data_IF_482278911546
#
_entry.id   IF_482278911546
#
_cell.length_a   1.000
_cell.length_b   1.000
_cell.length_c   1.000
_cell.angle_alpha   90.00
_cell.angle_beta   90.00
_cell.angle_gamma   90.00
#
_symmetry.space_group_name_H-M   'P 1'
#
loop_
_entity.id
_entity.type
_entity.pdbx_description
1 polymer ?
#
# COMPACT_ATOMS: atom_id res chain seq x y z
N UNK A 1 23.85 -3.74 15.67
CA UNK A 1 23.76 -2.17 15.58
C UNK A 1 22.62 -1.90 15.14
N UNK A 2 22.72 -0.64 15.74
CA UNK A 2 21.05 -0.21 15.85
C UNK A 2 20.58 0.69 14.52
N UNK A 3 19.75 -0.05 13.93
CA UNK A 3 19.08 0.70 12.77
C UNK A 3 18.11 2.00 12.62
N UNK A 4 19.23 2.88 13.32
CA UNK A 4 18.28 4.03 13.78
C UNK A 4 18.52 5.05 12.09
N UNK A 5 17.06 5.19 11.33
CA UNK A 5 17.06 6.16 10.02
C UNK A 5 16.38 4.71 8.79
N UNK A 6 16.55 3.78 9.09
CA UNK A 6 16.13 2.90 8.02
C UNK A 6 14.53 1.87 8.23
N UNK A 7 13.72 3.04 8.42
CA UNK A 7 12.56 3.04 8.36
C UNK A 7 11.74 3.97 7.77
N UNK A 8 10.72 3.34 7.31
CA UNK A 8 9.09 4.13 6.57
C UNK A 8 8.02 4.22 7.36
N UNK A 9 7.38 5.18 7.82
CA UNK A 9 6.01 5.07 8.47
C UNK A 9 4.55 4.72 7.19
N UNK A 10 4.11 3.62 7.00
CA UNK A 10 2.81 2.93 6.54
C UNK A 10 2.02 3.26 7.32
N UNK A 11 1.64 2.93 8.14
CA UNK A 11 1.17 3.09 9.21
C UNK A 11 0.32 4.28 9.84
N UNK A 12 -0.81 4.28 10.34
CA UNK A 12 -1.60 5.88 10.96
C UNK A 12 -1.44 6.57 10.11
N UNK A 13 -1.71 6.97 8.74
CA UNK A 13 -1.61 7.65 7.58
C UNK A 13 -2.83 7.59 7.47
N UNK A 14 -3.28 8.84 7.66
CA UNK A 14 -4.87 9.42 7.11
C UNK A 14 -5.01 9.70 5.70
N UNK A 15 -5.62 8.96 5.20
CA UNK A 15 -6.03 8.91 3.62
C UNK A 15 -7.23 9.51 3.59
N UNK A 16 -7.51 10.41 2.51
CA UNK A 16 -9.10 11.35 2.54
C UNK A 16 -9.08 10.81 1.58
N UNK A 17 -10.76 10.35 1.67
CA UNK A 17 -11.63 9.92 0.49
C UNK A 17 -12.66 10.76 -0.07
N UNK A 18 -12.81 10.75 -1.25
CA UNK A 18 -13.74 12.16 -1.81
C UNK A 18 -15.23 11.61 -1.54
N UNK A 19 -15.43 10.86 -0.80
CA UNK A 19 -16.79 9.95 -0.93
C UNK A 19 -17.00 9.44 0.30
N UNK A 20 -18.49 9.33 0.76
CA UNK A 20 -18.76 8.76 1.86
C UNK A 20 -19.95 7.42 1.55
N UNK A 21 -19.90 6.38 2.47
CA UNK A 21 -20.94 5.07 2.56
C UNK A 21 -21.43 4.79 3.50
N UNK A 22 -22.24 4.07 3.88
CA UNK A 22 -22.52 3.03 4.97
C UNK A 22 -22.33 2.17 4.75
N UNK A 23 -22.15 1.43 3.58
CA UNK A 23 -22.23 -0.21 2.52
C UNK A 23 -20.94 -1.29 4.02
N UNK A 24 -21.40 -2.06 4.01
CA UNK A 24 -19.79 -3.23 4.59
C UNK A 24 -19.07 -3.34 3.25
N UNK A 25 -17.99 -3.33 3.61
CA UNK A 25 -16.79 -3.49 2.88
C UNK A 25 -15.41 -4.45 3.56
N UNK A 26 -14.96 -5.41 2.97
CA UNK A 26 -14.04 -5.94 3.10
C UNK A 26 -12.86 -6.00 2.23
N UNK A 27 -11.70 -5.97 3.03
CA UNK A 27 -10.66 -5.21 2.20
C UNK A 27 -9.21 -5.99 2.28
N UNK A 28 -8.76 -6.44 1.58
CA UNK A 28 -7.27 -6.94 0.99
C UNK A 28 -6.20 -6.56 0.84
N UNK A 29 -4.98 -6.41 1.03
CA UNK A 29 -3.76 -5.94 0.38
C UNK A 29 -3.12 -7.11 0.05
N UNK A 30 -3.33 -7.68 -1.10
CA UNK A 30 -2.06 -8.98 -1.44
C UNK A 30 -0.49 -8.30 -1.93
N UNK A 31 0.32 -8.62 -1.23
CA UNK A 31 1.92 -8.88 -1.68
C UNK A 31 2.00 -9.38 -2.85
N UNK A 32 2.64 -9.15 -3.89
CA UNK A 32 2.85 -9.43 -5.54
C UNK A 32 4.02 -9.03 -5.55
N UNK A 33 5.23 -8.33 -4.47
CA UNK A 33 6.38 -7.82 -5.08
C UNK A 33 7.33 -9.03 -5.33
N UNK A 34 7.72 -8.58 -6.36
CA UNK A 34 8.88 -9.53 -7.38
C UNK A 34 10.31 -10.09 -5.93
N UNK A 35 10.30 -8.79 -4.93
CA UNK A 35 11.21 -8.72 -3.74
C UNK A 35 10.99 -9.51 -2.91
N UNK A 36 9.58 -10.06 -2.84
CA UNK A 36 9.82 -11.01 -2.21
C UNK A 36 9.56 -12.69 -2.60
N UNK A 37 8.47 -12.51 -3.56
CA UNK A 37 8.49 -13.97 -4.20
C UNK A 37 9.64 -14.79 -4.88
N UNK A 38 11.22 -13.56 -5.18
CA UNK A 38 11.83 -13.99 -5.83
C UNK A 38 13.28 -13.55 -5.60
N UNK A 39 13.15 -12.05 -4.28
CA UNK A 39 14.56 -11.68 -3.97
C UNK A 39 14.82 -12.09 -2.71
N UNK A 40 13.95 -13.18 -1.99
CA UNK A 40 13.83 -13.26 -0.67
C UNK A 40 13.71 -12.08 0.07
N UNK A 41 13.00 -10.99 0.00
CA UNK A 41 13.14 -10.36 0.80
C UNK A 41 12.32 -10.67 2.15
N UNK A 42 12.34 -9.81 3.36
CA UNK A 42 11.01 -10.05 4.73
C UNK A 42 10.25 -9.14 3.79
N UNK A 43 8.72 -9.44 4.80
CA UNK A 43 7.26 -9.01 4.40
C UNK A 43 7.26 -7.59 4.79
N UNK A 44 8.34 -7.20 5.59
CA UNK A 44 8.05 -5.60 6.22
C UNK A 44 9.25 -5.36 5.14
N UNK A 45 9.66 -5.45 3.94
CA UNK A 45 10.43 -4.47 3.03
C UNK A 45 9.56 -3.13 2.38
N UNK A 46 10.79 -2.15 2.74
CA UNK A 46 9.30 -1.11 1.82
C UNK A 46 10.76 -0.15 0.88
N UNK A 47 11.82 -0.42 0.99
CA UNK A 47 12.99 0.01 0.22
C UNK A 47 14.35 -0.30 0.07
N UNK A 48 15.07 0.50 -0.87
CA UNK A 48 16.58 0.43 -0.63
C UNK A 48 17.13 1.85 -0.33
N UNK A 49 18.08 2.21 0.92
CA UNK A 49 19.42 3.54 0.79
C UNK A 49 20.40 2.97 0.19
N UNK A 50 21.59 3.39 0.34
CA UNK A 50 22.50 3.88 -0.13
C UNK A 50 23.63 4.65 0.66
N UNK A 51 24.28 4.24 0.83
CA UNK A 51 25.32 4.66 1.68
C UNK A 51 26.18 5.85 0.87
N UNK A 52 27.26 6.72 1.68
CA UNK A 52 27.99 7.60 0.68
C UNK A 52 28.94 6.78 -0.49
N UNK A 53 29.57 6.32 -0.84
CA UNK A 53 29.83 4.99 -1.33
C UNK A 53 29.01 3.86 -2.19
N UNK A 54 27.59 3.99 -2.06
CA UNK A 54 26.50 3.44 -2.78
C UNK A 54 26.01 2.43 -2.32
N UNK A 55 26.25 1.57 -1.35
CA UNK A 55 26.49 0.56 -0.97
C UNK A 55 24.82 0.40 -0.37
N UNK A 56 23.96 -0.77 -1.07
CA UNK A 56 22.57 -0.33 -0.28
C UNK A 56 22.30 -1.16 0.87
N UNK A 57 21.17 -0.79 1.53
CA UNK A 57 21.05 -1.21 2.60
C UNK A 57 19.19 -1.49 2.42
N UNK A 58 18.69 -2.44 3.50
CA UNK A 58 17.05 -2.58 3.41
C UNK A 58 16.76 -1.48 3.81
N UNK A 59 14.98 -0.88 3.52
CA UNK A 59 14.69 -0.29 4.37
C UNK A 59 13.00 -1.00 5.24
N UNK A 60 12.84 -0.83 5.99
CA UNK A 60 11.65 -2.09 6.58
C UNK A 60 10.58 -0.55 6.85
N UNK A 61 9.32 -1.25 6.82
CA UNK A 61 8.44 -0.10 7.85
C UNK A 61 8.28 -0.05 8.71
N UNK A 62 7.72 1.34 9.74
CA UNK A 62 8.07 1.56 10.70
C UNK A 62 7.79 0.82 11.88
N UNK A 63 6.62 -0.12 11.79
CA UNK A 63 6.22 -0.94 12.39
C UNK A 63 6.65 -2.39 12.75
N UNK A 64 7.42 -2.61 11.57
CA UNK A 64 8.16 -3.77 11.28
C UNK A 64 6.73 -5.07 10.83
N UNK A 65 5.66 -4.43 10.93
CA UNK A 65 5.01 -6.00 10.47
C UNK A 65 5.18 -5.53 8.86
N UNK A 66 4.71 -6.86 8.12
CA UNK A 66 4.24 -7.12 6.87
C UNK A 66 3.59 -6.05 6.13
N UNK A 67 4.31 -4.95 4.93
CA UNK A 67 4.26 -4.18 4.51
C UNK A 67 3.04 -3.49 4.15
N UNK A 68 2.15 -5.23 3.79
CA UNK A 68 1.06 -4.60 3.26
C UNK A 68 -0.61 -4.81 4.44
N UNK A 69 -0.45 -5.11 5.66
CA UNK A 69 -0.80 -5.16 6.74
C UNK A 69 -0.59 -3.89 7.01
N UNK A 70 0.25 -3.07 7.01
CA UNK A 70 0.29 -1.02 7.40
C UNK A 70 -0.32 -0.80 6.31
N UNK A 71 -0.83 -1.14 4.94
CA UNK A 71 -1.87 -0.38 3.87
C UNK A 71 -3.06 -0.77 4.24
N UNK A 72 -3.40 -2.53 4.44
CA UNK A 72 -4.31 -3.00 4.41
C UNK A 72 -5.51 -2.01 5.71
N UNK A 73 -4.72 -1.81 6.84
CA UNK A 73 -5.29 -1.30 7.83
C UNK A 73 -5.47 0.10 7.71
N UNK A 74 -4.23 0.89 7.57
CA UNK A 74 -4.49 2.59 6.75
C UNK A 74 -5.74 2.39 5.75
N UNK A 75 -6.13 1.62 4.52
CA UNK A 75 -7.15 1.75 3.62
C UNK A 75 -8.51 1.78 4.78
N UNK A 76 -8.38 0.60 5.47
CA UNK A 76 -9.64 0.61 6.15
C UNK A 76 -10.45 1.58 7.27
N UNK A 77 -8.72 1.99 7.96
CA UNK A 77 -9.24 3.29 9.09
C UNK A 77 -9.86 4.63 7.82
N UNK A 78 -9.38 4.67 6.70
CA UNK A 78 -10.01 5.70 6.18
C UNK A 78 -11.17 5.47 5.44
N UNK A 79 -11.98 4.12 5.08
CA UNK A 79 -12.98 3.80 4.69
C UNK A 79 -14.28 3.86 6.51
N UNK A 80 -13.44 3.47 7.54
CA UNK A 80 -14.49 3.89 8.51
C UNK A 80 -14.60 5.48 8.72
N UNK A 81 -13.56 5.77 8.70
CA UNK A 81 -13.63 7.77 8.56
C UNK A 81 -14.50 7.86 8.03
N UNK A 82 -15.20 7.53 6.78
CA UNK A 82 -15.87 7.76 5.54
C UNK A 82 -17.54 7.07 5.91
N UNK A 83 -17.42 6.94 6.92
CA UNK A 83 -18.65 5.52 7.19
C UNK A 83 -19.15 4.46 7.11
N UNK A 84 -18.10 3.96 6.76
CA UNK A 84 -18.61 2.04 5.93
C UNK A 84 -18.05 1.72 7.11
N UNK A 85 -19.13 0.08 7.07
CA UNK A 85 -18.53 -0.95 8.20
C UNK A 85 -17.29 -1.31 7.22
N UNK A 86 -15.80 -1.24 7.83
CA UNK A 86 -14.76 -1.92 6.92
C UNK A 86 -14.53 -2.84 7.43
N UNK A 87 -14.13 -4.01 7.09
CA UNK A 87 -13.14 -4.95 7.88
C UNK A 87 -11.67 -5.23 7.01
N UNK A 88 -10.70 -5.06 7.38
CA UNK A 88 -9.26 -5.70 6.78
C UNK A 88 -9.00 -7.16 7.37
N UNK A 89 -8.95 -8.52 6.28
CA UNK A 89 -8.25 -9.05 5.88
C UNK A 89 -6.37 -8.86 5.92
N UNK A 90 -5.88 -10.14 6.54
CA UNK A 90 -4.13 -10.77 6.40
C UNK A 90 -4.56 -11.23 5.15
N UNK A 91 -3.48 -11.21 4.10
CA UNK A 91 -2.96 -11.94 3.40
C UNK A 91 -2.04 -12.98 3.92
N UNK A 92 -1.36 -13.76 2.95
CA UNK A 92 -0.01 -14.48 2.66
C UNK A 92 0.21 -14.63 1.28
N UNK A 93 1.37 -13.67 1.03
CA UNK A 93 2.29 -13.59 -0.19
C UNK A 93 2.53 -14.57 -1.22
N UNK A 94 2.24 -15.70 -0.43
CA UNK A 94 2.33 -16.90 -1.51
C UNK A 94 0.53 -17.61 -1.90
N UNK A 95 -0.48 -16.87 -1.33
CA UNK A 95 -1.93 -17.27 -1.54
C UNK A 95 -1.84 -17.06 -3.11
N UNK A 96 -2.85 -17.24 -3.89
CA UNK A 96 -3.25 -17.19 -5.26
C UNK A 96 -4.61 -16.07 -5.18
N UNK A 97 -4.28 -15.44 -5.94
CA UNK A 97 -5.38 -14.41 -6.22
C UNK A 97 -7.22 -14.53 -5.43
N UNK A 98 -7.05 -15.71 -6.53
CA UNK A 98 -8.47 -16.61 -5.97
C UNK A 98 -8.75 -16.97 -4.59
N UNK A 99 -7.91 -16.95 -3.86
CA UNK A 99 -7.87 -17.24 -2.57
C UNK A 99 -7.67 -16.41 -1.54
N UNK A 100 -7.04 -15.09 -1.98
CA UNK A 100 -7.47 -14.49 -1.12
C UNK A 100 -8.65 -13.29 -1.24
N UNK A 101 -9.15 -13.75 -2.84
CA UNK A 101 -10.93 -13.54 -3.18
C UNK A 101 -11.75 -14.18 -2.31
N UNK A 102 -11.80 -15.46 -2.50
CA UNK A 102 -12.28 -16.58 -1.44
C UNK A 102 -12.78 -15.90 -0.01
N UNK A 103 -11.22 -15.57 0.88
CA UNK A 103 -11.39 -15.24 2.02
C UNK A 103 -11.92 -14.04 2.30
N UNK A 104 -11.70 -13.03 1.25
CA UNK A 104 -12.80 -11.53 0.81
C UNK A 104 -13.94 -12.11 1.17
N UNK A 105 -14.72 -13.14 0.46
CA UNK A 105 -16.08 -13.31 0.09
C UNK A 105 -16.63 -13.92 1.54
N UNK A 106 -15.44 -14.85 1.93
CA UNK A 106 -16.29 -15.14 3.26
C UNK A 106 -16.37 -13.96 4.28
N UNK A 107 -16.08 -13.02 4.49
CA UNK A 107 -16.49 -11.95 5.44
C UNK A 107 -17.78 -11.34 5.43
N UNK A 108 -19.08 -11.72 3.86
CA UNK A 108 -20.37 -11.38 3.97
C UNK A 108 -20.60 -10.09 4.34
N UNK A 109 -19.56 -9.29 3.24
CA UNK A 109 -19.60 -7.92 3.26
C UNK A 109 -20.07 -7.85 1.63
N UNK A 110 -21.10 -6.46 1.53
CA UNK A 110 -21.52 -6.01 0.41
C UNK A 110 -20.80 -5.74 -0.39
N UNK A 111 -19.69 -5.32 -0.20
CA UNK A 111 -18.05 -4.80 -1.42
C UNK A 111 -17.44 -5.34 -0.85
N UNK A 112 -16.86 -5.58 -1.89
CA UNK A 112 -15.11 -6.60 -1.73
C UNK A 112 -13.89 -5.72 -2.23
N UNK A 113 -13.23 -5.17 -1.73
CA UNK A 113 -12.19 -4.53 -2.12
C UNK A 113 -10.23 -5.16 -2.22
N UNK A 114 -10.05 -5.64 -3.36
CA UNK A 114 -8.64 -5.86 -3.42
C UNK A 114 -7.91 -5.34 -4.04
N UNK A 115 -6.51 -5.00 -3.48
CA UNK A 115 -5.42 -4.37 -3.90
C UNK A 115 -4.31 -5.09 -3.64
N UNK A 116 -3.83 -5.28 -4.91
CA UNK A 116 -2.96 -6.41 -5.74
C UNK A 116 -1.82 -5.39 -5.58
N UNK A 117 -0.32 -5.42 -4.74
CA UNK A 117 0.88 -5.04 -5.05
C UNK A 117 2.45 -5.37 -5.63
N UNK A 118 2.12 -5.36 -7.04
CA UNK A 118 3.21 -5.98 -7.75
C UNK A 118 4.43 -5.27 -7.87
N UNK A 119 4.39 -4.12 -7.35
CA UNK A 119 5.86 -3.24 -6.91
C UNK A 119 5.72 -2.26 -6.08
N UNK A 120 6.34 -2.15 -5.15
CA UNK A 120 6.67 -0.61 -4.08
C UNK A 120 7.48 -0.44 -3.46
N UNK A 121 8.28 0.27 -3.49
CA UNK A 121 9.91 0.63 -3.16
C UNK A 121 10.06 1.45 -3.37
N UNK A 122 11.07 2.91 -2.38
CA UNK A 122 11.85 3.72 -2.39
C UNK A 122 13.45 3.28 -2.86
N UNK A 123 13.89 3.79 -3.51
CA UNK A 123 15.96 4.17 -3.62
C UNK A 123 16.08 5.54 -3.14
N UNK A 124 16.49 5.40 -2.16
CA UNK A 124 17.49 6.28 -1.52
C UNK A 124 18.67 6.56 -1.96
N UNK A 125 18.64 7.50 -2.52
CA UNK A 125 20.81 8.44 -2.56
C UNK A 125 20.67 9.41 -2.73
N UNK A 126 21.16 10.40 -2.93
CA UNK A 126 20.89 11.90 -3.19
C UNK A 126 19.96 12.04 -3.38
N UNK A 127 19.25 11.44 -4.68
CA UNK A 127 17.93 11.44 -5.33
C UNK A 127 16.94 10.70 -4.74
N UNK A 128 15.83 10.43 -4.21
CA UNK A 128 15.02 9.50 -4.08
C UNK A 128 14.11 9.36 -4.66
N UNK A 129 14.16 8.08 -5.26
CA UNK A 129 12.83 7.28 -6.43
C UNK A 129 11.71 6.56 -5.64
N UNK A 130 10.88 6.88 -6.39
CA UNK A 130 10.14 5.81 -6.23
C UNK A 130 9.31 5.11 -7.33
N UNK A 131 9.27 3.85 -6.99
CA UNK A 131 8.99 2.73 -8.03
C UNK A 131 7.34 1.97 -7.47
N UNK A 132 6.75 2.17 -8.28
CA UNK A 132 5.29 1.58 -7.89
C UNK A 132 4.37 1.17 -9.04
N UNK A 133 3.51 0.00 -9.09
CA UNK A 133 2.11 -0.77 -9.81
C UNK A 133 1.85 -1.29 -8.43
N UNK A 134 0.43 -0.22 -8.49
CA UNK A 134 -0.82 -1.08 -7.71
C UNK A 134 -1.81 -1.04 -8.31
N UNK A 135 -2.43 -1.97 -7.94
CA UNK A 135 -4.31 -2.22 -8.66
C UNK A 135 -5.02 -2.28 -7.74
N UNK A 136 -6.18 -1.85 -7.34
CA UNK A 136 -7.10 -1.48 -6.64
C UNK A 136 -8.50 -2.49 -7.50
N UNK A 137 -9.47 -3.45 -7.25
CA UNK A 137 -10.26 -3.81 -7.81
C UNK A 137 -11.47 -3.92 -6.34
N UNK A 138 -12.38 -3.35 -6.66
CA UNK A 138 -13.71 -2.42 -5.97
C UNK A 138 -14.77 -4.18 -7.05
N UNK A 139 -15.18 -4.77 -6.20
CA UNK A 139 -15.91 -5.94 -6.17
C UNK A 139 -17.56 -5.49 -5.57
N UNK A 140 -18.38 -6.36 -6.24
CA UNK A 140 -19.76 -7.00 -5.74
C UNK A 140 -19.69 -7.89 -4.77
N UNK A 141 -20.39 -8.36 -3.74
CA UNK A 141 -20.13 -9.57 -3.08
C UNK A 141 -20.09 -11.23 -3.70
N UNK A 142 -20.53 -11.03 -5.07
CA UNK A 142 -20.44 -12.53 -5.73
C UNK A 142 -18.58 -12.57 -6.12
N UNK A 143 -18.00 -11.28 -6.39
CA UNK A 143 -16.46 -11.58 -6.70
C UNK A 143 -16.46 -10.74 -7.78
N UNK A 144 -17.74 -10.14 -8.69
CA UNK A 144 -17.57 -9.59 -10.25
C UNK A 144 -17.58 -8.08 -9.90
N UNK A 145 -16.07 -7.56 -10.76
CA UNK A 145 -15.31 -6.15 -10.54
C UNK A 145 -16.11 -5.76 -11.32
N UNK A 146 -16.85 -4.68 -10.22
CA UNK A 146 -17.66 -2.95 -10.65
C UNK A 146 -16.69 -1.63 -10.67
N UNK A 147 -15.29 -1.83 -10.19
CA UNK A 147 -14.60 -1.08 -10.17
C UNK A 147 -12.88 -1.30 -10.81
N UNK A 148 -11.94 -0.63 -11.25
CA UNK A 148 -10.72 -0.45 -11.19
C UNK A 148 -10.00 0.23 -11.19
N UNK A 149 -8.98 0.45 -10.79
CA UNK A 149 -7.66 1.41 -11.03
C UNK A 149 -6.68 0.92 -10.55
N UNK A 150 -5.37 1.64 -11.20
CA UNK A 150 -4.32 1.03 -11.49
C UNK A 150 -3.46 2.52 -11.29
N UNK A 151 -2.75 2.33 -10.49
CA UNK A 151 -1.22 3.54 -10.26
C UNK A 151 0.17 2.24 -10.79
N UNK A 152 0.27 3.23 -11.49
CA UNK A 152 1.85 2.31 -12.16
C UNK A 152 3.23 3.70 -12.42
N UNK A 153 4.47 3.92 -12.23
CA UNK A 153 5.36 5.17 -12.72
C UNK A 153 6.70 4.47 -11.81
N UNK A 154 7.73 5.29 -12.42
CA UNK A 154 8.78 5.53 -11.83
C UNK A 154 8.80 6.85 -11.73
N UNK A 155 8.65 7.74 -10.19
CA UNK A 155 8.95 8.67 -9.73
C UNK A 155 9.69 9.76 -8.88
N UNK A 156 10.24 10.41 -9.35
CA UNK A 156 11.48 11.55 -8.25
C UNK A 156 10.89 12.17 -7.57
N UNK A 157 10.95 12.15 -6.32
CA UNK A 157 9.98 12.70 -5.59
C UNK A 157 11.11 13.94 -4.48
N UNK A 158 11.97 14.21 -5.00
CA UNK A 158 13.08 15.14 -4.49
C UNK A 158 14.17 14.34 -3.96
N UNK A 159 15.20 14.78 -3.33
CA UNK A 159 16.55 14.43 -2.19
C UNK A 159 16.79 15.57 -1.46
N UNK A 160 18.27 14.67 -1.00
CA UNK A 160 18.91 15.57 -0.23
C UNK A 160 20.07 15.33 -0.58
N UNK A 161 21.19 16.24 -0.42
CA UNK A 161 22.81 16.30 -0.67
C UNK A 161 22.90 15.59 0.31
N UNK A 162 23.09 16.69 1.27
CA UNK A 162 23.38 16.68 2.54
C UNK A 162 22.98 15.28 4.13
N UNK A 163 21.54 15.08 3.90
CA UNK A 163 20.76 14.09 4.64
C UNK A 163 19.71 13.24 3.56
N UNK A 164 20.06 12.96 2.86
CA UNK A 164 19.15 11.70 1.83
C UNK A 164 17.81 10.94 2.49
N UNK A 165 18.38 10.46 3.91
CA UNK A 165 17.38 9.41 4.70
C UNK A 165 16.53 10.00 5.63
N UNK A 166 16.50 11.37 6.00
CA UNK A 166 16.06 12.23 7.13
C UNK A 166 14.72 12.98 5.99
N UNK A 167 15.04 13.10 4.33
CA UNK A 167 14.22 13.64 3.54
C UNK A 167 13.17 12.55 3.36
N UNK A 168 13.91 11.24 2.82
CA UNK A 168 12.84 10.29 2.07
C UNK A 168 12.35 9.64 3.34
N UNK A 169 12.52 9.82 4.77
CA UNK A 169 11.50 9.69 6.07
C UNK A 169 10.22 10.51 5.98
N UNK A 170 10.35 11.88 5.35
CA UNK A 170 9.49 12.67 5.41
C UNK A 170 8.79 12.78 4.34
N UNK A 171 9.92 12.40 2.88
CA UNK A 171 8.78 12.76 1.55
C UNK A 171 8.28 11.28 1.10
N UNK A 172 8.61 10.30 1.50
CA UNK A 172 7.71 9.11 1.12
C UNK A 172 6.78 8.82 1.86
N UNK A 173 6.19 8.71 3.38
CA UNK A 173 4.74 8.66 3.73
C UNK A 173 3.71 9.67 3.43
N UNK A 174 4.33 11.30 2.53
CA UNK A 174 3.48 11.50 1.79
C UNK A 174 2.93 11.66 0.92
N UNK A 175 4.29 10.94 -0.13
CA UNK A 175 3.93 10.36 -1.61
C UNK A 175 2.74 9.19 -1.57
N UNK A 176 3.00 7.97 -0.44
CA UNK A 176 2.44 7.25 -0.33
C UNK A 176 0.88 7.64 0.07
N UNK A 177 0.44 8.72 0.78
CA UNK A 177 -0.60 9.00 1.07
C UNK A 177 -1.13 9.65 -0.34
N UNK A 178 -0.45 10.67 -0.97
CA UNK A 178 -1.29 10.79 -2.03
C UNK A 178 -1.27 9.98 -3.38
N UNK A 179 -0.57 9.03 -3.44
CA UNK A 179 -0.64 8.01 -4.87
C UNK A 179 -2.19 6.72 -4.46
N UNK A 180 -1.80 6.50 -2.69
CA UNK A 180 -3.18 5.65 -2.37
C UNK A 180 -4.79 6.38 -2.48
N UNK A 181 -4.84 7.86 -2.35
CA UNK A 181 -5.53 9.05 -2.50
C UNK A 181 -6.01 8.71 -3.89
N UNK A 182 -5.20 8.83 -5.19
CA UNK A 182 -5.04 8.63 -6.31
C UNK A 182 -5.87 7.39 -6.68
N UNK A 183 -5.00 6.33 -6.48
CA UNK A 183 -5.89 4.87 -6.66
C UNK A 183 -7.01 4.66 -5.96
N UNK A 184 -7.32 5.10 -4.62
CA UNK A 184 -8.54 5.22 -4.13
C UNK A 184 -9.92 6.18 -4.34
N UNK A 185 -9.76 7.21 -5.25
CA UNK A 185 -10.70 8.30 -5.38
C UNK A 185 -10.90 8.06 -6.93
N UNK A 186 -10.08 7.47 -7.74
CA UNK A 186 -10.78 7.29 -8.95
C UNK A 186 -11.59 6.71 -9.09
N UNK A 187 -12.37 7.56 -10.01
CA UNK A 187 -14.18 7.64 -10.29
C UNK A 187 -14.17 6.17 -10.61
N UNK A 188 -13.31 5.13 -11.05
CA UNK A 188 -13.79 3.75 -11.19
C UNK A 188 -13.90 2.72 -9.86
N UNK A 189 -13.24 3.21 -8.59
CA UNK A 189 -13.42 2.60 -7.46
C UNK A 189 -15.29 3.62 -6.89
N UNK A 190 -15.19 5.17 -7.07
CA UNK A 190 -16.01 5.73 -5.96
C UNK A 190 -17.34 5.50 -7.03
N UNK A 191 -17.96 4.09 -6.78
CA UNK A 191 -18.93 3.71 -7.71
C UNK A 191 -20.13 3.60 -6.28
N UNK A 192 -19.93 4.31 -4.93
CA UNK A 192 -20.98 4.12 -3.86
C UNK A 192 -22.55 5.52 -4.17
N UNK A 193 -22.45 5.71 -5.01
CA UNK A 193 -23.54 6.62 -5.68
C UNK A 193 -24.68 6.16 -6.13
N UNK A 194 -25.56 5.87 -4.41
CA UNK A 194 -27.25 6.13 -5.10
C UNK A 194 -27.68 5.29 -5.86
#
# INVERSE_FOLDING_TARGET
MIAIGRKHQYNDIELNLNFKGSESIAIAVHDQRDWLLTKHKYTNFAGIMRSGVGIPYDIATLSEFPFVDDIANTICDAFKKNGFQASAIKTIHTETPETVLENLKGLGASKLLLVSLNQWYCDVYNKTWMYYNVTAQLMNSNGEIIGKSTIEDKEAIGGSFWNPVRFARKAVPVFFKRKFEELLNAKEIVVFNH
#
